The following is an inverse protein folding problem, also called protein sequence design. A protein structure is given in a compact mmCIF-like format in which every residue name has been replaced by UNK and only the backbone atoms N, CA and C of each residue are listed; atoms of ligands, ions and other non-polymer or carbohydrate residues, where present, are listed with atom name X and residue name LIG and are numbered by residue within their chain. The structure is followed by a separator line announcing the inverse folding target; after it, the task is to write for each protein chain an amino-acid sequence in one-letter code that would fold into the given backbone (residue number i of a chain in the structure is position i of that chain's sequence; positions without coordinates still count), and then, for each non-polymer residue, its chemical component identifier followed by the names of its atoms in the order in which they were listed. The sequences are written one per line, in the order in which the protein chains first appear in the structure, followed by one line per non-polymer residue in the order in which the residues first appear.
data_IF_541096873471
#
_entry.id   IF_541096873471
#
_cell.length_a   1.000
_cell.length_b   1.000
_cell.length_c   1.000
_cell.angle_alpha   90.00
_cell.angle_beta   90.00
_cell.angle_gamma   90.00
#
_symmetry.space_group_name_H-M   'P 1'
#
loop_
_entity.id
_entity.type
_entity.pdbx_description
1 polymer ?
#
# COMPACT_ATOMS: atom_id res chain seq x y z
N UNK A 1 12.46 -6.72 -13.84
CA UNK A 1 13.45 -5.53 -13.59
C UNK A 1 13.61 -5.94 -11.86
N UNK A 2 14.72 -5.95 -11.64
CA UNK A 2 14.60 -5.94 -9.98
C UNK A 2 15.42 -4.61 -9.67
N UNK A 3 14.26 -4.86 -8.60
CA UNK A 3 14.31 -3.57 -7.63
C UNK A 3 15.58 -3.94 -6.82
N UNK A 4 16.48 -2.58 -6.81
CA UNK A 4 17.90 -2.51 -6.63
C UNK A 4 17.68 -2.79 -4.91
N UNK A 5 18.62 -3.50 -4.14
CA UNK A 5 18.43 -3.14 -2.62
C UNK A 5 18.94 -1.85 -1.96
N UNK A 6 19.31 -1.00 -2.74
CA UNK A 6 20.23 0.06 -2.18
C UNK A 6 18.89 1.23 -2.60
N UNK A 7 17.56 1.10 -3.23
CA UNK A 7 16.83 1.63 -3.66
C UNK A 7 15.47 1.51 -2.18
N UNK A 8 15.25 -0.33 -2.42
CA UNK A 8 14.52 0.12 -0.76
C UNK A 8 15.17 0.23 0.61
N UNK A 9 16.55 0.35 0.67
CA UNK A 9 16.88 0.75 1.83
C UNK A 9 17.20 2.64 1.64
N UNK A 10 17.15 3.66 0.93
CA UNK A 10 17.14 4.77 0.56
C UNK A 10 15.28 5.06 0.86
N UNK A 11 14.06 4.40 0.30
CA UNK A 11 13.01 4.48 0.48
C UNK A 11 13.07 4.50 2.01
N UNK A 12 13.32 3.45 3.13
CA UNK A 12 13.09 2.88 4.24
C UNK A 12 13.62 4.06 5.55
N UNK A 13 14.99 4.82 4.88
CA UNK A 13 15.51 6.00 5.46
C UNK A 13 14.70 7.16 5.14
N UNK A 14 14.44 7.60 4.06
CA UNK A 14 13.07 8.73 3.90
C UNK A 14 11.85 8.66 4.90
N UNK A 15 11.32 7.09 4.58
CA UNK A 15 9.88 7.08 5.71
C UNK A 15 9.91 7.15 6.70
N UNK A 16 11.48 6.41 7.21
CA UNK A 16 11.55 6.26 8.44
C UNK A 16 11.89 8.10 8.82
N UNK A 17 12.39 8.97 8.30
CA UNK A 17 12.25 10.34 9.04
C UNK A 17 11.45 11.04 8.75
N UNK A 18 10.02 10.69 7.93
CA UNK A 18 9.20 11.18 7.47
C UNK A 18 7.63 11.05 8.95
N UNK A 19 7.77 9.51 9.30
CA UNK A 19 6.87 9.37 10.12
C UNK A 19 7.21 10.09 11.65
N UNK A 20 8.61 10.46 11.55
CA UNK A 20 8.56 10.85 12.59
C UNK A 20 8.38 13.18 12.77
N UNK A 21 7.65 12.94 11.75
CA UNK A 21 7.43 14.29 11.35
C UNK A 21 6.14 14.36 11.80
N UNK A 22 4.90 13.36 11.83
CA UNK A 22 3.77 13.01 12.63
C UNK A 22 3.60 13.62 13.74
N UNK A 23 4.15 13.45 14.20
CA UNK A 23 4.41 13.65 15.73
C UNK A 23 5.22 13.55 16.96
N UNK A 24 6.35 14.68 17.03
CA UNK A 24 7.36 14.54 17.88
C UNK A 24 7.40 13.58 19.18
N UNK A 25 5.90 13.93 19.81
CA UNK A 25 5.88 12.96 21.26
C UNK A 25 5.11 11.89 21.17
N UNK A 26 4.78 11.37 19.86
CA UNK A 26 4.34 9.87 19.61
C UNK A 26 5.87 9.61 19.92
N UNK A 27 6.15 8.39 20.14
CA UNK A 27 7.01 7.47 19.63
C UNK A 27 5.88 6.52 19.09
N UNK A 28 6.12 6.47 17.36
CA UNK A 28 5.25 6.02 17.44
C UNK A 28 5.93 4.06 17.30
N UNK A 29 5.13 3.42 18.00
CA UNK A 29 5.78 1.91 18.26
C UNK A 29 5.68 1.32 16.14
N UNK A 30 6.76 1.62 15.75
CA UNK A 30 7.27 1.19 14.13
C UNK A 30 7.96 -0.05 14.66
N UNK A 31 7.75 -0.86 13.85
CA UNK A 31 7.96 -2.69 13.71
C UNK A 31 8.24 -2.31 12.49
N UNK A 32 9.19 -2.49 11.80
CA UNK A 32 10.04 -3.39 10.50
C UNK A 32 10.52 -4.13 10.25
N UNK A 33 10.30 -4.59 9.00
CA UNK A 33 10.45 -6.15 8.70
C UNK A 33 11.03 -6.24 7.36
N UNK A 34 12.23 -7.17 7.08
CA UNK A 34 13.23 -7.29 5.72
C UNK A 34 13.59 -8.78 5.87
N UNK A 35 14.64 -8.52 4.57
CA UNK A 35 14.24 -9.99 3.99
C UNK A 35 15.81 -9.87 4.57
N UNK A 36 17.09 -9.21 5.54
CA UNK A 36 17.87 -9.47 6.35
C UNK A 36 17.76 -8.61 7.35
N UNK A 37 16.96 -8.95 8.90
CA UNK A 37 16.85 -7.86 9.64
C UNK A 37 16.60 -8.97 11.42
N UNK A 38 16.25 -7.94 12.11
CA UNK A 38 15.80 -8.66 13.40
C UNK A 38 14.65 -9.24 13.40
N UNK A 39 13.65 -8.63 12.34
CA UNK A 39 12.29 -9.28 12.03
C UNK A 39 11.92 -9.83 10.55
N UNK A 40 11.85 -10.75 10.07
CA UNK A 40 12.30 -11.30 9.07
C UNK A 40 11.03 -10.57 8.19
N UNK A 41 10.82 -10.56 6.73
CA UNK A 41 9.74 -10.13 6.00
C UNK A 41 9.28 -11.08 5.16
N UNK A 42 9.09 -12.48 6.07
CA UNK A 42 8.63 -14.09 5.71
C UNK A 42 6.74 -13.75 5.20
N UNK A 43 6.28 -14.75 4.88
CA UNK A 43 4.96 -14.91 4.37
C UNK A 43 4.06 -14.83 5.80
N UNK A 44 4.70 -15.48 7.02
CA UNK A 44 4.08 -15.43 8.11
C UNK A 44 3.57 -14.22 8.96
N UNK A 45 4.78 -13.66 8.49
CA UNK A 45 5.42 -12.15 9.55
C UNK A 45 4.13 -11.27 8.73
N UNK A 46 4.26 -11.15 7.45
CA UNK A 46 3.38 -10.39 6.51
C UNK A 46 1.65 -10.55 6.88
N UNK A 47 1.65 -11.86 6.99
CA UNK A 47 0.00 -12.06 7.30
C UNK A 47 0.09 -11.96 8.68
N UNK A 48 0.90 -11.89 9.41
CA UNK A 48 0.47 -11.70 11.01
C UNK A 48 0.36 -10.42 10.94
N UNK A 49 0.69 -9.31 10.49
CA UNK A 49 0.88 -7.73 9.84
C UNK A 49 -0.69 -7.08 9.58
N UNK A 50 -0.97 -8.02 8.20
CA UNK A 50 -2.26 -7.80 7.76
C UNK A 50 -3.65 -8.12 9.06
N UNK A 51 -3.26 -9.21 10.00
CA UNK A 51 -4.42 -9.61 10.63
C UNK A 51 -4.45 -9.08 11.92
N UNK A 52 -3.36 -8.31 12.07
CA UNK A 52 -3.45 -7.66 13.77
C UNK A 52 -4.57 -6.82 14.15
N UNK A 53 -5.41 -7.28 14.99
CA UNK A 53 -6.20 -6.17 15.67
C UNK A 53 -5.49 -4.55 15.96
N UNK A 54 -6.21 -3.44 15.83
CA UNK A 54 -5.43 -2.74 15.76
C UNK A 54 -6.20 -1.32 16.70
N UNK A 55 -6.00 -1.20 17.99
CA UNK A 55 -6.36 -0.11 19.01
C UNK A 55 -6.50 1.64 18.40
N UNK A 56 -5.35 1.79 17.86
CA UNK A 56 -5.14 3.15 16.94
C UNK A 56 -5.34 3.63 15.65
N UNK A 57 -4.88 4.32 15.03
CA UNK A 57 -4.28 4.51 13.60
C UNK A 57 -3.50 4.15 13.48
N UNK A 58 -3.37 3.25 12.51
CA UNK A 58 -2.01 2.69 12.10
C UNK A 58 -1.94 2.80 10.00
N UNK A 59 -0.65 2.44 10.37
CA UNK A 59 -0.10 2.81 8.74
C UNK A 59 0.94 1.56 8.21
N UNK A 60 0.65 1.00 7.37
CA UNK A 60 1.57 0.01 6.69
C UNK A 60 1.63 -0.26 5.45
N UNK A 61 2.94 0.47 5.62
CA UNK A 61 3.60 0.01 4.33
C UNK A 61 4.18 -1.00 3.34
N UNK A 62 3.70 -1.36 2.38
CA UNK A 62 4.98 -2.53 1.56
C UNK A 62 5.58 -1.92 0.36
N UNK A 63 6.34 -2.09 0.28
CA UNK A 63 7.25 -2.28 -1.21
C UNK A 63 8.00 -3.81 -0.85
N UNK A 64 8.17 -4.02 -2.27
CA UNK A 64 8.79 -5.28 -2.53
C UNK A 64 8.84 -5.93 -3.68
N UNK A 65 8.95 -6.99 -4.12
CA UNK A 65 8.93 -7.76 -5.65
C UNK A 65 6.85 -8.03 -5.78
N UNK A 66 6.72 -8.27 -7.07
CA UNK A 66 5.45 -8.58 -7.28
C UNK A 66 5.98 -9.55 -8.28
N UNK A 67 4.83 -10.87 -8.38
CA UNK A 67 5.18 -11.98 -10.05
C UNK A 67 4.21 -12.14 -10.04
N UNK A 68 3.47 -12.73 -11.71
CA UNK A 68 2.55 -13.67 -12.08
C UNK A 68 2.53 -14.73 -11.54
N UNK A 69 2.18 -15.93 -10.90
CA UNK A 69 2.61 -16.96 -10.40
C UNK A 69 2.54 -18.02 -11.67
N UNK A 70 3.11 -18.95 -12.33
CA UNK A 70 2.92 -19.33 -13.23
C UNK A 70 2.13 -21.11 -12.93
N UNK A 71 1.76 -21.29 -11.34
CA UNK A 71 0.91 -22.03 -10.71
C UNK A 71 -0.35 -22.35 -11.14
N UNK A 72 -1.13 -20.92 -11.16
CA UNK A 72 -3.07 -20.97 -11.74
C UNK A 72 -3.16 -21.19 -13.45
N UNK A 73 -2.63 -21.21 -14.43
CA UNK A 73 -3.42 -21.05 -15.49
C UNK A 73 -4.12 -19.28 -16.00
N UNK A 74 -3.67 -19.22 -14.63
CA UNK A 74 -4.32 -17.14 -15.26
C UNK A 74 -3.48 -16.71 -14.90
N UNK A 75 -3.43 -15.98 -16.29
CA UNK A 75 -2.42 -15.14 -16.67
C UNK A 75 -2.58 -13.35 -15.50
N UNK A 76 -3.31 -13.40 -14.51
CA UNK A 76 -3.92 -12.41 -14.38
C UNK A 76 -3.66 -12.24 -12.69
N UNK A 77 -3.53 -13.37 -11.78
CA UNK A 77 -3.08 -13.60 -10.51
C UNK A 77 -2.08 -12.46 -10.11
N UNK A 78 -1.65 -11.51 -9.61
CA UNK A 78 -0.40 -11.23 -9.46
C UNK A 78 -0.42 -11.25 -7.60
N UNK A 79 0.82 -11.72 -7.42
CA UNK A 79 1.44 -12.07 -6.03
C UNK A 79 2.58 -11.35 -5.34
N UNK A 80 2.46 -10.82 -4.30
CA UNK A 80 3.46 -10.03 -3.55
C UNK A 80 4.43 -11.32 -3.06
N UNK A 81 5.66 -11.25 -3.63
CA UNK A 81 7.36 -11.78 -3.12
C UNK A 81 7.96 -11.80 -1.87
N UNK A 82 7.57 -12.75 -0.44
CA UNK A 82 7.95 -12.47 0.40
C UNK A 82 9.57 -12.50 0.41
N UNK A 83 10.25 -12.39 1.50
CA UNK A 83 11.64 -12.95 1.77
C UNK A 83 11.82 -14.65 1.66
N UNK A 84 10.88 -15.43 2.32
CA UNK A 84 11.43 -16.80 1.95
C UNK A 84 10.39 -17.27 0.38
N UNK A 85 10.37 -16.64 -0.04
CA UNK A 85 9.95 -17.13 -1.60
C UNK A 85 10.73 -18.43 -2.21
N UNK A 86 11.77 -18.32 -2.16
CA UNK A 86 13.01 -19.79 -2.47
C UNK A 86 12.14 -20.76 -1.38
N UNK A 87 12.01 -20.83 0.03
CA UNK A 87 11.99 -21.87 0.51
C UNK A 87 10.90 -22.58 0.74
N UNK A 88 10.45 -22.85 -0.33
CA UNK A 88 9.14 -24.06 -1.24
C UNK A 88 8.69 -25.27 0.04
N UNK A 89 7.78 -25.65 0.15
CA UNK A 89 7.34 -26.72 1.07
C UNK A 89 6.67 -27.37 0.00
N UNK A 90 7.22 -28.58 -0.57
CA UNK A 90 6.40 -29.18 -1.26
C UNK A 90 6.60 -28.70 -2.83
N UNK A 91 7.45 -27.96 -3.32
CA UNK A 91 7.40 -27.52 -4.56
C UNK A 91 7.01 -26.56 -4.77
N UNK A 92 6.00 -25.81 -4.22
CA UNK A 92 5.61 -24.44 -4.39
C UNK A 92 6.10 -23.04 -3.78
N UNK A 93 6.36 -22.14 -4.36
CA UNK A 93 6.90 -20.92 -3.92
C UNK A 93 6.00 -20.54 -3.21
N UNK A 94 6.90 -19.89 -2.44
CA UNK A 94 5.80 -19.08 -1.37
C UNK A 94 5.63 -18.14 -1.83
N UNK A 95 4.12 -17.37 -1.98
CA UNK A 95 3.69 -16.32 -2.74
C UNK A 95 2.39 -15.65 -1.85
N UNK A 96 2.32 -14.38 -1.38
CA UNK A 96 1.20 -13.75 -0.86
C UNK A 96 0.85 -13.16 -1.87
N UNK A 97 -0.82 -13.85 -2.17
CA UNK A 97 -1.81 -13.26 -3.55
C UNK A 97 -2.35 -11.85 -2.99
N UNK A 98 -3.07 -11.23 -3.62
CA UNK A 98 -3.25 -9.64 -3.45
C UNK A 98 -4.85 -9.51 -2.85
N UNK A 99 -5.57 -10.86 -3.32
CA UNK A 99 -6.64 -11.55 -3.08
C UNK A 99 -6.65 -11.55 -1.52
N UNK A 100 -5.80 -12.79 -1.13
CA UNK A 100 -5.44 -12.66 0.01
C UNK A 100 -4.70 -11.58 1.28
N UNK A 101 -4.31 -10.91 0.68
CA UNK A 101 -4.18 -9.73 1.13
C UNK A 101 -5.43 -8.43 1.27
N UNK A 102 -6.01 -8.72 0.88
CA UNK A 102 -7.70 -7.86 1.11
C UNK A 102 -8.22 -8.14 2.40
N UNK A 103 -8.40 -10.35 1.99
CA UNK A 103 -8.96 -10.61 3.00
C UNK A 103 -8.36 -10.57 4.26
N UNK A 104 -7.32 -10.54 4.60
CA UNK A 104 -6.47 -10.20 5.92
C UNK A 104 -6.82 -9.36 6.34
N UNK A 105 -6.49 -7.95 5.39
CA UNK A 105 -7.06 -6.38 5.47
C UNK A 105 -8.47 -5.87 6.06
N UNK A 106 -9.50 -6.55 5.49
CA UNK A 106 -10.69 -6.21 5.45
C UNK A 106 -11.87 -7.31 5.96
N UNK A 107 -11.69 -8.38 5.81
CA UNK A 107 -12.24 -9.45 6.16
C UNK A 107 -11.94 -10.15 7.32
N UNK A 108 -12.61 -9.80 8.64
CA UNK A 108 -12.32 -10.71 10.53
C UNK A 108 -12.45 -9.93 11.35
N UNK A 109 -12.33 -10.36 12.12
CA UNK A 109 -12.67 -9.73 13.90
C UNK A 109 -12.01 -8.29 13.91
N UNK A 110 -10.58 -8.15 13.39
CA UNK A 110 -10.11 -6.98 13.51
C UNK A 110 -10.57 -5.66 12.60
N UNK A 111 -11.84 -5.84 12.16
CA UNK A 111 -12.31 -4.74 11.50
C UNK A 111 -13.22 -3.52 11.87
N UNK A 112 -13.11 -3.93 13.53
CA UNK A 112 -12.95 -2.62 14.50
C UNK A 112 -12.08 -2.14 15.37
N UNK A 113 -11.44 -1.75 14.63
CA UNK A 113 -9.75 -1.48 14.88
C UNK A 113 -9.24 -0.18 14.12
N UNK A 114 -10.24 1.05 14.43
CA UNK A 114 -9.27 1.99 14.09
C UNK A 114 -8.94 2.92 12.44
N UNK A 115 -8.40 3.52 12.33
CA UNK A 115 -7.99 4.51 11.26
C UNK A 115 -6.77 3.59 9.99
N UNK A 116 -6.83 3.07 9.04
CA UNK A 116 -5.69 2.49 8.93
C UNK A 116 -5.02 3.34 7.43
N UNK A 117 -4.29 3.35 7.34
CA UNK A 117 -3.44 3.77 6.17
C UNK A 117 -2.60 2.67 5.60
N UNK A 118 -2.99 2.61 4.11
CA UNK A 118 -1.89 1.62 3.67
C UNK A 118 -1.28 2.14 2.53
N UNK A 119 -0.28 2.07 2.46
CA UNK A 119 0.73 2.61 1.19
C UNK A 119 1.23 1.16 0.52
N UNK A 120 0.88 1.19 -0.74
CA UNK A 120 2.03 -0.16 -1.27
C UNK A 120 2.90 0.44 -2.90
N UNK A 121 3.90 0.15 -2.82
CA UNK A 121 5.02 0.84 -3.77
C UNK A 121 4.46 0.29 -5.40
N UNK A 122 3.54 -0.72 -5.84
CA UNK A 122 3.54 -1.34 -6.53
C UNK A 122 1.86 -1.64 -6.36
N UNK A 123 1.06 -1.65 -7.74
CA UNK A 123 -0.35 -1.77 -7.70
C UNK A 123 -0.75 -2.81 -8.99
N UNK A 124 -1.50 -3.92 -8.98
CA UNK A 124 -1.51 -5.11 -9.64
C UNK A 124 -2.00 -4.52 -10.88
N UNK A 125 -2.25 -4.76 -11.96
CA UNK A 125 -3.15 -4.72 -12.84
C UNK A 125 -4.37 -5.58 -13.31
N UNK A 126 -4.96 -6.37 -12.83
CA UNK A 126 -5.60 -7.50 -11.93
C UNK A 126 -6.35 -7.09 -10.98
N UNK A 127 -6.17 -6.08 -9.97
CA UNK A 127 -6.68 -6.19 -8.75
C UNK A 127 -7.24 -4.36 -8.25
N UNK A 128 -8.18 -4.78 -10.37
CA UNK A 128 -9.04 -4.09 -10.35
C UNK A 128 -10.27 -3.85 -9.06
N UNK A 129 -10.19 -3.18 -8.26
CA UNK A 129 -10.58 -2.68 -6.97
C UNK A 129 -10.07 -3.79 -5.41
N UNK A 130 -9.84 -3.02 -5.25
CA UNK A 130 -9.47 -3.55 -3.78
C UNK A 130 -10.62 -3.73 -2.42
N UNK A 131 -11.93 -3.81 -3.09
CA UNK A 131 -13.14 -3.84 -2.40
C UNK A 131 -13.45 -2.48 -2.11
N UNK A 132 -12.47 -1.36 -2.29
CA UNK A 132 -12.92 0.03 -1.47
C UNK A 132 -13.50 0.94 -2.33
N UNK A 133 -15.08 1.42 -1.76
CA UNK A 133 -15.74 2.06 -2.63
C UNK A 133 -15.59 2.99 -3.67
N UNK A 134 -14.46 4.26 -2.71
CA UNK A 134 -14.53 4.93 -3.43
C UNK A 134 -12.97 4.76 -3.94
N UNK A 135 -12.61 5.64 -5.21
CA UNK A 135 -11.07 6.28 -5.40
C UNK A 135 -11.07 7.38 -5.84
N UNK A 136 -10.39 8.28 -5.33
CA UNK A 136 -9.85 9.36 -5.89
C UNK A 136 -8.69 9.55 -7.17
N UNK A 137 -8.93 10.04 -7.87
CA UNK A 137 -7.89 9.86 -9.11
C UNK A 137 -7.47 11.61 -9.55
N UNK A 138 -6.54 12.08 -10.01
CA UNK A 138 -6.25 13.24 -10.97
C UNK A 138 -6.91 12.86 -12.43
N UNK A 139 -8.13 13.69 -13.01
CA UNK A 139 -8.22 13.97 -14.49
C UNK A 139 -7.62 15.10 -14.86
N UNK A 140 -6.50 15.30 -15.18
CA UNK A 140 -5.50 16.09 -15.76
C UNK A 140 -4.86 16.81 -14.13
N UNK A 141 -5.66 17.63 -14.48
CA UNK A 141 -4.98 18.46 -13.07
C UNK A 141 -6.16 18.88 -11.65
N UNK A 142 -6.80 18.30 -11.82
CA UNK A 142 -8.17 18.45 -11.16
C UNK A 142 -8.41 16.98 -10.19
N UNK A 143 -8.67 16.86 -8.68
CA UNK A 143 -9.09 15.41 -8.36
C UNK A 143 -10.42 15.11 -8.39
N UNK A 144 -10.61 13.85 -8.51
CA UNK A 144 -12.13 13.86 -9.07
C UNK A 144 -12.65 12.47 -8.34
N UNK A 145 -13.15 12.61 -7.17
CA UNK A 145 -13.78 11.43 -6.68
C UNK A 145 -14.59 10.29 -7.83
N UNK A 146 -14.37 9.11 -7.22
CA UNK A 146 -15.34 8.29 -8.47
C UNK A 146 -16.03 7.01 -7.35
N UNK A 147 -16.92 6.26 -7.53
CA UNK A 147 -17.61 5.51 -7.19
C UNK A 147 -16.70 3.81 -7.49
N UNK A 148 -16.95 2.69 -6.99
CA UNK A 148 -16.41 1.53 -7.41
C UNK A 148 -17.48 0.55 -7.59
N UNK A 149 -17.42 0.02 -7.83
CA UNK A 149 -18.58 -1.26 -8.20
C UNK A 149 -18.27 -2.26 -6.86
N UNK A 150 -17.96 -1.63 -5.81
CA UNK A 150 -17.92 -2.15 -4.35
C UNK A 150 -19.08 -1.15 -3.74
N UNK A 151 -19.12 -0.30 -3.95
CA UNK A 151 -19.56 1.12 -3.38
C UNK A 151 -21.13 0.18 -2.36
N UNK A 152 -21.74 -0.48 -2.33
CA UNK A 152 -22.78 -0.96 -1.31
C UNK A 152 -22.47 -2.27 -1.35
N UNK A 153 -21.11 -2.89 -0.68
CA UNK A 153 -20.93 -4.16 -0.25
C UNK A 153 -20.07 -3.26 0.93
N UNK A 154 -20.58 -2.88 1.58
CA UNK A 154 -19.72 -2.65 3.37
C UNK A 154 -21.00 -1.82 4.29
N UNK A 155 -20.55 -2.54 5.29
CA UNK A 155 -21.59 -2.29 6.48
C UNK A 155 -21.09 -0.82 7.37
N UNK A 156 -22.39 -0.78 7.91
CA UNK A 156 -22.33 0.62 8.35
C UNK A 156 -21.65 0.36 9.59
N UNK A 157 -20.61 1.44 10.13
CA UNK A 157 -19.55 1.59 10.94
C UNK A 157 -18.27 0.66 10.73
N UNK A 158 -18.03 0.82 9.03
CA UNK A 158 -16.43 0.17 9.02
C UNK A 158 -15.42 1.49 9.25
N UNK A 159 -14.47 0.50 9.75
CA UNK A 159 -13.37 1.27 9.74
C UNK A 159 -12.64 2.13 9.05
N UNK A 160 -12.15 3.87 9.40
CA UNK A 160 -11.92 4.33 8.00
C UNK A 160 -10.39 3.37 7.51
N UNK A 161 -10.52 3.51 6.07
CA UNK A 161 -8.74 3.20 5.74
C UNK A 161 -9.21 4.37 4.17
N UNK A 162 -7.73 4.49 4.31
CA UNK A 162 -6.79 5.06 3.09
C UNK A 162 -6.05 4.58 2.65
N UNK A 163 -5.81 3.74 1.46
CA UNK A 163 -4.68 3.36 0.74
C UNK A 163 -4.40 4.17 -0.18
N UNK A 164 -3.12 4.48 -0.62
CA UNK A 164 -2.22 5.00 -1.37
C UNK A 164 -1.27 3.96 -2.06
N UNK A 165 -2.02 4.24 -3.87
CA UNK A 165 -1.15 3.82 -4.48
C UNK A 165 -0.26 4.44 -5.68
N UNK A 166 0.82 3.89 -5.67
CA UNK A 166 1.84 4.71 -7.24
C UNK A 166 1.44 4.35 -8.32
N UNK A 167 0.44 3.15 -9.05
CA UNK A 167 0.40 3.11 -10.34
C UNK A 167 -1.09 2.64 -10.34
N UNK A 168 -1.12 3.07 -11.33
CA UNK A 168 -2.71 2.39 -12.46
C UNK A 168 -2.44 0.65 -12.41
N UNK A 169 -3.73 0.15 -12.70
CA UNK A 169 -3.57 -1.44 -12.73
C UNK A 169 -3.14 -1.18 -14.47
N UNK A 170 -2.05 -2.42 -14.16
CA UNK A 170 -1.48 -2.24 -15.68
C UNK A 170 -0.24 -1.58 -16.01
N UNK A 171 0.27 -0.65 -14.51
CA UNK A 171 1.09 0.36 -14.61
C UNK A 171 2.29 -0.36 -14.11
N UNK A 172 3.97 -0.34 -14.47
CA UNK A 172 5.28 -0.74 -13.67
C UNK A 172 4.77 0.46 -12.89
N UNK A 173 5.90 0.22 -11.78
CA UNK A 173 6.38 1.11 -10.56
C UNK A 173 7.18 1.72 -11.17
N UNK A 174 7.61 2.57 -11.41
CA UNK A 174 8.73 3.67 -11.95
C UNK A 174 9.98 3.46 -11.03
N UNK A 175 11.50 2.66 -11.19
CA UNK A 175 12.00 2.58 -9.63
C UNK A 175 13.43 3.43 -10.22
N UNK A 176 14.09 4.38 -8.98
CA UNK A 176 15.19 5.38 -9.47
C UNK A 176 16.32 4.79 -8.94
N UNK A 177 17.84 5.37 -9.43
CA UNK A 177 18.55 4.50 -7.83
C UNK A 177 19.08 4.82 -6.86
N UNK A 178 18.07 5.86 -6.61
CA UNK A 178 17.65 6.54 -5.18
C UNK A 178 16.27 5.83 -4.43
N UNK A 179 15.35 5.16 -5.15
CA UNK A 179 14.21 5.02 -4.63
C UNK A 179 12.73 4.45 -5.20
N UNK A 180 11.72 4.44 -4.83
CA UNK A 180 10.37 4.70 -5.34
C UNK A 180 10.31 5.98 -5.40
N UNK A 181 9.79 6.40 -6.71
CA UNK A 181 9.04 7.96 -6.96
C UNK A 181 8.16 8.22 -5.58
N UNK A 182 6.97 7.31 -6.09
CA UNK A 182 5.88 7.30 -4.82
C UNK A 182 5.92 7.63 -3.41
N UNK A 183 7.17 6.95 -3.04
CA UNK A 183 7.61 7.02 -1.61
C UNK A 183 8.32 8.08 -1.17
N UNK A 184 9.31 8.82 -2.31
CA UNK A 184 10.19 10.22 -2.38
C UNK A 184 8.76 11.33 -2.06
N UNK A 185 7.78 11.18 -3.29
CA UNK A 185 6.90 12.09 -3.17
C UNK A 185 6.49 12.30 -2.60
N UNK A 186 5.28 11.02 -1.27
CA UNK A 186 4.33 11.24 -0.54
C UNK A 186 5.45 12.27 0.71
N UNK A 187 6.53 11.37 0.80
CA UNK A 187 7.21 11.82 2.15
C UNK A 187 7.99 13.27 1.62
N UNK A 188 8.02 13.85 0.73
CA UNK A 188 7.81 15.37 0.31
C UNK A 188 6.59 15.72 1.29
N UNK A 189 5.99 15.55 1.24
CA UNK A 189 4.45 16.08 1.56
C UNK A 189 4.58 16.57 3.31
N UNK A 190 5.14 17.12 3.71
CA UNK A 190 5.06 17.55 5.58
C UNK A 190 3.64 17.06 6.22
N UNK A 191 3.62 16.45 6.89
CA UNK A 191 2.49 15.89 7.97
C UNK A 191 2.35 17.52 8.19
N UNK A 192 2.82 18.34 8.77
CA UNK A 192 1.99 19.32 9.78
C UNK A 192 1.21 20.10 8.95
N UNK A 193 1.57 20.38 7.46
CA UNK A 193 0.89 21.00 6.45
C UNK A 193 -1.32 20.68 6.21
N UNK A 194 -1.41 19.50 7.08
CA UNK A 194 -2.83 19.24 7.51
C UNK A 194 -3.58 19.62 6.02
N UNK A 195 -3.02 19.11 4.92
CA UNK A 195 -3.54 19.10 3.55
C UNK A 195 -4.70 17.90 3.74
N UNK A 196 -5.68 18.18 2.85
CA UNK A 196 -6.78 17.29 2.67
C UNK A 196 -5.93 15.86 1.66
N UNK A 197 -7.03 15.22 1.12
CA UNK A 197 -6.93 14.08 0.15
C UNK A 197 -6.49 14.46 -1.08
N UNK A 198 -7.12 15.72 -0.97
CA UNK A 198 -7.36 16.30 -2.66
C UNK A 198 -6.15 16.89 -2.71
N UNK A 199 -5.79 17.64 -1.73
CA UNK A 199 -4.24 18.08 -1.81
C UNK A 199 -2.86 17.57 -2.37
N UNK A 200 -3.27 16.39 -1.22
CA UNK A 200 -1.92 15.12 -1.24
C UNK A 200 -2.22 14.68 -2.77
N UNK A 201 -3.07 13.97 -3.26
CA UNK A 201 -3.24 13.74 -4.35
C UNK A 201 -2.61 14.31 -5.86
N UNK A 202 -3.36 15.89 -5.57
CA UNK A 202 -3.08 17.02 -6.39
C UNK A 202 -1.37 16.94 -6.39
N UNK A 203 -0.80 17.00 -5.54
CA UNK A 203 0.83 17.05 -5.73
C UNK A 203 1.64 15.97 -5.76
N UNK A 204 1.20 14.56 -5.04
CA UNK A 204 1.43 13.45 -5.99
C UNK A 204 1.49 13.44 -7.50
N UNK A 205 0.38 13.36 -8.23
CA UNK A 205 0.30 13.38 -9.38
C UNK A 205 0.90 14.83 -10.46
N UNK A 206 0.72 15.88 -10.32
CA UNK A 206 2.84 17.38 -10.28
C UNK A 206 3.89 16.27 -10.64
N UNK A 207 4.04 15.84 -9.64
CA UNK A 207 5.30 15.17 -9.57
C UNK A 207 5.87 14.02 -10.02
N UNK A 208 4.72 12.77 -10.03
CA UNK A 208 4.67 11.40 -10.61
C UNK A 208 4.13 11.40 -11.81
N UNK A 209 3.58 12.61 -12.89
CA UNK A 209 3.16 12.25 -13.77
C UNK A 209 4.31 12.42 -15.05
N UNK A 210 5.39 13.35 -14.46
CA UNK A 210 6.03 13.79 -15.42
C UNK A 210 6.79 12.25 -15.57
N UNK A 211 6.79 11.21 -14.56
CA UNK A 211 7.40 10.15 -14.78
C UNK A 211 6.74 8.69 -15.16
N UNK A 212 5.72 9.25 -16.03
CA UNK A 212 4.54 8.20 -16.63
C UNK A 212 3.57 7.55 -15.72
N UNK A 213 3.86 7.66 -13.99
CA UNK A 213 3.07 7.10 -13.46
C UNK A 213 1.39 7.56 -13.09
N UNK A 214 0.56 7.24 -12.53
CA UNK A 214 -0.58 8.23 -12.41
C UNK A 214 -0.85 7.47 -10.39
N UNK A 215 -1.05 8.37 -9.71
CA UNK A 215 -1.03 8.08 -8.25
C UNK A 215 -2.45 8.05 -8.00
N UNK A 216 -3.18 7.36 -7.20
CA UNK A 216 -4.30 6.77 -6.45
C UNK A 216 -4.34 6.88 -5.05
N UNK A 217 -5.74 7.59 -4.51
CA UNK A 217 -5.80 7.47 -3.07
C UNK A 217 -7.51 6.48 -3.09
N UNK A 218 -7.40 5.81 -2.90
CA UNK A 218 -9.16 4.44 -2.54
C UNK A 218 -8.96 4.63 -0.94
N UNK A 219 -10.60 4.71 -0.96
CA UNK A 219 -10.90 4.68 0.57
C UNK A 219 -12.04 4.19 0.94
N UNK A 220 -12.23 3.74 2.02
CA UNK A 220 -13.63 3.48 2.73
C UNK A 220 -13.88 4.85 3.71
N UNK A 221 -14.30 5.90 3.92
CA UNK A 221 -15.12 6.67 4.62
C UNK A 221 -16.30 6.56 5.61
N UNK A 222 -16.23 6.46 6.98
CA UNK A 222 -17.48 6.21 7.43
C UNK A 222 -17.97 7.91 7.43
N UNK A 223 -19.20 7.75 6.07
CA UNK A 223 -19.64 9.19 6.18
C UNK A 223 -20.67 9.13 7.27
N UNK A 224 -20.45 9.52 8.42
CA UNK A 224 -21.54 9.86 9.46
C UNK A 224 -22.34 10.99 8.91
N UNK A 225 -23.65 10.63 8.42
CA UNK A 225 -24.33 11.63 8.12
C UNK A 225 -25.54 11.93 9.03
#
# INVERSE_FOLDING_TARGET
MAISQDSIGNDFTVLKSWMRKFNQKLKPNARWYFDKGQYSADTNAIREVMQRSRNAPTAIYLAGHTEVPDDQGSQELLAYVPANYLEASNGQFNYIYYEEMRQLLFEGPHLQSGPLLLTFGLEPPSVHHRGLPYVLECNGNEPQWRETEYHDGYVENSDDIVHFAATSPGERSALFKSGAIFTRTLCDINPSEALSLSEIIKRLSEKITEHGQRPRVRTLLSVNY
#
